data_IF_746307572489
#
_entry.id   IF_746307572489
#
_cell.length_a   1.000
_cell.length_b   1.000
_cell.length_c   1.000
_cell.angle_alpha   90.00
_cell.angle_beta   90.00
_cell.angle_gamma   90.00
#
_symmetry.space_group_name_H-M   'P 1'
#
loop_
_entity.id
_entity.type
_entity.pdbx_description
1 polymer ?
#
# COMPACT_ATOMS: atom_id res chain seq x y z
N UNK A 1 15.88 10.26 -4.53
CA UNK A 1 16.19 10.34 -3.16
C UNK A 1 17.81 10.88 -2.66
N UNK A 2 17.90 11.66 -1.44
CA UNK A 2 19.09 12.83 -0.98
C UNK A 2 19.70 11.50 -0.86
N UNK A 3 21.37 12.09 -0.65
CA UNK A 3 22.68 11.16 -0.72
C UNK A 3 22.56 11.18 1.10
N UNK A 4 21.97 11.47 2.09
CA UNK A 4 21.63 11.52 3.24
C UNK A 4 20.65 9.90 3.63
N UNK A 5 19.98 9.83 2.74
CA UNK A 5 19.08 8.45 2.53
C UNK A 5 19.25 7.54 2.42
N UNK A 6 20.14 7.72 1.09
CA UNK A 6 20.97 6.75 0.71
C UNK A 6 21.82 5.90 1.77
N UNK A 7 22.54 6.39 2.12
CA UNK A 7 23.62 6.37 3.45
C UNK A 7 22.46 5.43 4.36
N UNK A 8 21.67 6.16 4.74
CA UNK A 8 20.82 5.80 6.01
C UNK A 8 20.19 4.22 5.48
N UNK A 9 19.67 4.05 4.24
CA UNK A 9 19.65 2.54 3.62
C UNK A 9 20.33 1.67 3.48
N UNK A 10 21.93 1.70 3.54
CA UNK A 10 23.11 1.19 3.40
C UNK A 10 23.41 0.93 4.55
N UNK A 11 23.30 2.02 5.53
CA UNK A 11 23.88 1.62 7.57
C UNK A 11 22.54 0.45 7.76
N UNK A 12 21.41 0.55 7.21
CA UNK A 12 20.41 -0.42 7.63
C UNK A 12 20.39 -1.56 6.96
N UNK A 13 21.38 -1.65 5.86
CA UNK A 13 20.99 -2.84 4.88
C UNK A 13 22.59 -3.43 5.82
N UNK A 14 23.72 -2.96 6.00
CA UNK A 14 25.11 -3.37 6.58
C UNK A 14 24.73 -4.28 8.08
N UNK A 15 23.86 -3.32 8.46
CA UNK A 15 23.59 -3.62 9.99
C UNK A 15 22.43 -4.97 9.94
N UNK A 16 21.35 -5.33 9.10
CA UNK A 16 20.82 -6.52 8.90
C UNK A 16 21.88 -8.02 8.10
N UNK A 17 22.64 -7.47 7.43
CA UNK A 17 23.51 -8.11 6.37
C UNK A 17 24.72 -8.03 6.83
N UNK A 18 25.33 -8.97 7.70
CA UNK A 18 27.05 -8.83 7.77
C UNK A 18 28.03 -8.84 6.54
N UNK A 19 27.49 -9.57 5.54
CA UNK A 19 27.95 -10.12 4.45
C UNK A 19 28.17 -8.24 3.07
N UNK A 20 27.45 -7.81 3.81
CA UNK A 20 27.03 -6.51 3.13
C UNK A 20 28.24 -5.35 3.30
N UNK A 21 29.38 -5.20 2.66
CA UNK A 21 30.37 -4.59 3.41
C UNK A 21 30.95 -3.80 1.66
N UNK A 22 31.11 -2.61 1.83
CA UNK A 22 31.63 -1.49 0.65
C UNK A 22 32.58 -1.38 0.91
N UNK A 23 33.80 -1.08 0.08
CA UNK A 23 34.80 -0.61 0.24
C UNK A 23 34.82 0.92 0.51
N UNK A 24 36.09 1.18 1.11
CA UNK A 24 35.53 3.03 1.20
C UNK A 24 36.15 3.50 -0.27
N UNK A 25 37.52 3.11 -0.78
CA UNK A 25 37.62 3.06 -2.60
C UNK A 25 36.53 3.43 -3.28
N UNK A 26 35.17 1.98 -2.93
CA UNK A 26 33.81 2.16 -3.98
C UNK A 26 32.68 2.72 -3.49
N UNK A 27 32.86 3.26 -2.48
CA UNK A 27 32.08 4.13 -2.02
C UNK A 27 31.05 5.15 -2.04
N UNK A 28 31.48 6.06 -2.80
CA UNK A 28 30.99 7.27 -3.52
C UNK A 28 30.46 6.74 -4.82
N UNK A 29 31.12 5.89 -5.53
CA UNK A 29 30.39 5.38 -6.58
C UNK A 29 29.08 4.77 -6.25
N UNK A 30 29.28 4.30 -5.32
CA UNK A 30 27.98 3.16 -5.09
C UNK A 30 27.28 4.13 -4.55
N UNK A 31 27.23 4.96 -3.69
CA UNK A 31 26.24 6.29 -3.36
C UNK A 31 25.59 6.58 -4.53
N UNK A 32 26.34 6.87 -5.32
CA UNK A 32 25.90 7.43 -7.30
C UNK A 32 24.85 6.38 -7.75
N UNK A 33 25.37 5.37 -7.56
CA UNK A 33 24.52 4.28 -7.82
C UNK A 33 23.19 3.97 -7.74
N UNK A 34 23.30 3.89 -6.10
CA UNK A 34 21.79 3.86 -5.53
C UNK A 34 21.31 5.28 -5.36
N UNK A 35 21.74 6.42 -5.56
CA UNK A 35 21.21 7.58 -5.40
C UNK A 35 20.24 7.28 -7.07
N UNK A 36 20.72 7.58 -8.27
CA UNK A 36 20.49 6.99 -9.69
C UNK A 36 19.17 6.19 -10.04
N UNK A 37 19.41 4.85 -8.85
CA UNK A 37 18.38 4.12 -9.04
C UNK A 37 17.18 4.31 -7.90
N UNK A 38 17.51 5.25 -7.39
CA UNK A 38 16.03 5.55 -6.10
C UNK A 38 16.18 6.50 -6.33
N UNK A 39 15.98 7.58 -7.36
CA UNK A 39 16.27 8.81 -7.69
C UNK A 39 13.99 9.18 -7.24
N UNK A 40 13.75 8.49 -7.38
CA UNK A 40 12.35 8.96 -7.71
C UNK A 40 11.45 8.15 -6.28
N UNK A 41 11.68 7.54 -5.84
CA UNK A 41 11.61 7.41 -4.68
C UNK A 41 11.75 8.21 -3.17
N UNK A 42 10.75 8.26 -2.29
CA UNK A 42 10.40 9.26 -1.21
C UNK A 42 11.36 8.01 0.32
N UNK A 43 12.30 8.65 0.64
CA UNK A 43 12.80 7.77 1.38
C UNK A 43 12.24 7.07 2.41
N UNK A 44 11.28 7.52 2.92
CA UNK A 44 10.55 6.88 3.76
C UNK A 44 9.57 5.39 3.43
N UNK A 45 9.52 5.37 2.40
CA UNK A 45 8.70 4.41 1.31
C UNK A 45 9.94 3.13 0.93
N UNK A 46 11.02 3.64 0.40
CA UNK A 46 12.36 2.97 0.55
C UNK A 46 12.90 2.22 1.66
N UNK A 47 12.61 2.80 2.72
CA UNK A 47 12.49 2.29 4.02
C UNK A 47 12.15 1.06 4.48
N UNK A 48 10.91 1.35 4.63
CA UNK A 48 9.98 0.36 4.90
C UNK A 48 10.16 -0.85 3.73
N UNK A 49 9.81 -0.52 2.26
CA UNK A 49 10.09 -1.89 1.45
C UNK A 49 11.66 -2.59 1.82
N UNK A 50 12.50 -1.98 1.78
CA UNK A 50 13.94 -2.39 2.33
C UNK A 50 13.54 -3.25 3.94
N UNK A 51 12.95 -2.97 5.11
CA UNK A 51 12.63 -3.90 6.15
C UNK A 51 11.75 -4.96 5.65
N UNK A 52 10.81 -4.96 4.77
CA UNK A 52 10.59 -5.81 4.15
C UNK A 52 10.81 -6.94 3.37
N UNK A 53 11.78 -6.28 2.78
CA UNK A 53 13.01 -7.43 1.96
C UNK A 53 13.60 -7.70 2.67
N UNK A 54 14.39 -7.15 4.18
CA UNK A 54 15.31 -7.69 4.69
C UNK A 54 14.59 -8.70 5.88
N UNK A 55 13.43 -8.76 5.83
CA UNK A 55 12.62 -9.65 6.46
C UNK A 55 12.60 -10.85 5.61
N UNK A 56 12.38 -11.00 5.07
CA UNK A 56 11.81 -12.17 3.63
C UNK A 56 13.28 -12.97 3.34
N UNK A 57 14.08 -11.85 2.94
CA UNK A 57 15.66 -12.54 2.21
C UNK A 57 16.78 -12.67 2.92
N UNK A 58 16.52 -13.98 3.49
CA UNK A 58 17.83 -14.15 4.51
C UNK A 58 19.13 -14.35 4.02
N UNK A 59 19.34 -14.67 3.12
CA UNK A 59 21.16 -15.26 2.56
C UNK A 59 21.86 -13.89 1.98
N UNK A 60 21.04 -13.01 1.16
CA UNK A 60 22.12 -12.12 0.24
C UNK A 60 21.07 -10.61 0.66
N UNK A 61 21.97 -9.39 1.14
CA UNK A 61 20.93 -7.82 1.21
C UNK A 61 20.48 -7.52 -0.29
N UNK A 62 19.77 -6.81 -0.26
CA UNK A 62 18.61 -6.29 -1.00
C UNK A 62 19.87 -5.32 -1.70
N UNK A 63 19.39 -5.55 -3.08
CA UNK A 63 20.10 -4.43 -4.50
C UNK A 63 19.49 -3.44 -4.46
N UNK A 64 19.50 -2.03 -4.89
CA UNK A 64 19.15 -0.95 -5.16
C UNK A 64 17.82 -1.25 -6.09
N UNK A 65 17.84 -2.23 -7.00
CA UNK A 65 16.65 -2.87 -7.99
C UNK A 65 15.69 -3.35 -7.28
N UNK A 66 16.04 -4.03 -6.37
CA UNK A 66 15.06 -5.02 -5.78
C UNK A 66 14.28 -4.19 -4.64
N UNK A 67 14.80 -2.82 -4.21
CA UNK A 67 14.65 -2.10 -3.52
C UNK A 67 13.07 -1.28 -4.18
N UNK A 68 13.98 -1.06 -5.14
CA UNK A 68 12.86 -0.19 -6.65
C UNK A 68 11.43 -1.10 -6.77
N UNK A 69 12.11 -2.15 -7.36
CA UNK A 69 10.72 -2.68 -7.47
C UNK A 69 9.65 -2.82 -6.37
N UNK A 70 10.22 -3.54 -5.66
CA UNK A 70 9.48 -3.59 -3.94
C UNK A 70 8.56 -2.16 -3.91
N UNK A 71 9.18 -0.84 -4.08
CA UNK A 71 8.31 -0.10 -4.03
C UNK A 71 7.12 0.49 -5.60
N UNK A 72 7.34 -0.44 -6.38
CA UNK A 72 6.44 -0.23 -7.55
C UNK A 72 5.36 -0.98 -7.23
N UNK A 73 5.40 -2.57 -7.01
CA UNK A 73 4.48 -3.36 -6.90
C UNK A 73 3.48 -3.05 -5.69
N UNK A 74 4.08 -2.17 -4.90
CA UNK A 74 2.78 -1.69 -4.24
C UNK A 74 1.85 -0.77 -4.17
N UNK A 75 2.52 0.48 -5.51
CA UNK A 75 1.80 1.07 -6.03
C UNK A 75 0.38 0.35 -7.19
N UNK A 76 1.05 -0.29 -7.36
CA UNK A 76 0.17 -1.48 -8.60
C UNK A 76 -0.74 -2.40 -7.51
N UNK A 77 -1.05 -2.72 -6.49
CA UNK A 77 -1.99 -3.08 -5.54
C UNK A 77 -3.03 -2.35 -5.35
N UNK A 78 -2.33 -1.09 -4.84
CA UNK A 78 -3.42 0.07 -4.71
C UNK A 78 -4.51 0.87 -5.75
N UNK A 79 -3.31 0.71 -6.45
CA UNK A 79 -4.35 1.02 -8.05
C UNK A 79 -5.02 0.11 -8.61
N UNK A 80 -5.29 -0.68 -8.39
CA UNK A 80 -5.72 -2.27 -8.90
C UNK A 80 -7.25 -2.21 -8.04
N UNK A 81 -6.90 -2.14 -6.83
CA UNK A 81 -7.90 -1.92 -5.25
C UNK A 81 -8.95 -0.60 -6.11
N UNK A 82 -8.10 0.66 -6.38
CA UNK A 82 -8.94 1.55 -6.43
C UNK A 82 -9.86 1.89 -7.80
N UNK A 83 -9.27 0.67 -8.64
CA UNK A 83 -10.18 0.43 -10.36
C UNK A 83 -11.29 -0.31 -9.79
N UNK A 84 -11.08 -1.24 -8.62
CA UNK A 84 -12.23 -2.14 -8.15
C UNK A 84 -13.18 -1.16 -7.75
N UNK A 85 -13.09 -1.09 -7.15
CA UNK A 85 -14.02 0.09 -6.20
C UNK A 85 -14.55 1.28 -6.90
N UNK A 86 -13.95 1.55 -7.69
CA UNK A 86 -14.34 2.80 -8.91
C UNK A 86 -15.87 1.79 -9.83
N UNK A 87 -15.50 0.41 -10.29
CA UNK A 87 -16.13 -0.80 -10.79
C UNK A 87 -17.70 -0.94 -10.06
N UNK A 88 -17.14 -1.34 -8.37
CA UNK A 88 -18.33 -1.69 -7.91
C UNK A 88 -19.25 -0.43 -7.81
N UNK A 89 -18.41 1.07 -7.39
CA UNK A 89 -19.40 1.88 -7.48
C UNK A 89 -20.47 2.38 -8.50
N UNK A 90 -19.81 2.44 -10.18
CA UNK A 90 -20.65 2.26 -10.92
C UNK A 90 -21.46 1.28 -11.29
N UNK A 91 -21.22 -0.15 -11.00
CA UNK A 91 -22.57 -1.02 -10.71
C UNK A 91 -23.60 -1.04 -9.98
N UNK A 92 -22.92 -0.49 -8.47
CA UNK A 92 -24.12 0.01 -7.39
C UNK A 92 -24.99 1.82 -7.90
N UNK A 93 -24.35 2.38 -9.06
CA UNK A 93 -25.11 3.65 -9.61
C UNK A 93 -26.20 2.56 -10.81
N UNK A 94 -25.86 1.79 -11.44
CA UNK A 94 -26.46 1.21 -12.55
C UNK A 94 -27.62 0.82 -12.11
N UNK A 95 -27.43 -0.03 -11.22
CA UNK A 95 -28.39 -0.50 -10.08
C UNK A 95 -29.33 -0.17 -9.69
N UNK A 96 -29.04 0.91 -9.06
CA UNK A 96 -30.28 2.61 -8.61
C UNK A 96 -30.93 2.64 -9.55
N UNK A 97 -30.47 3.35 -10.79
CA UNK A 97 -30.79 3.81 -11.73
C UNK A 97 -31.96 2.68 -12.40
N UNK A 98 -31.89 1.45 -12.26
CA UNK A 98 -32.59 0.19 -13.01
C UNK A 98 -33.69 -0.11 -11.90
N UNK A 99 -33.31 0.27 -10.60
CA UNK A 99 -34.29 -0.16 -10.03
C UNK A 99 -35.40 0.43 -9.33
N UNK A 100 -36.57 -0.02 -9.67
CA UNK A 100 -37.66 0.64 -9.42
C UNK A 100 -37.46 0.54 -7.95
N UNK A 101 -37.75 2.20 -7.48
CA UNK A 101 -38.26 2.41 -5.90
C UNK A 101 -39.27 2.03 -5.28
N UNK A 102 -38.80 1.41 -4.07
CA UNK A 102 -39.55 0.65 -3.27
C UNK A 102 -41.59 0.91 -3.22
N UNK A 103 -42.28 0.65 -3.59
CA UNK A 103 -43.43 0.78 -3.60
C UNK A 103 -43.69 1.64 -1.84
N UNK A 104 -44.91 3.04 -2.44
CA UNK A 104 -44.70 3.44 -0.91
C UNK A 104 -45.76 2.48 0.05
N UNK A 105 -46.92 1.53 -0.40
CA UNK A 105 -47.29 0.80 0.49
C UNK A 105 -46.28 -0.27 1.35
N UNK A 106 -45.52 -0.42 0.50
CA UNK A 106 -44.88 -1.47 1.16
C UNK A 106 -43.51 -0.93 2.13
N UNK A 107 -43.62 0.74 1.94
CA UNK A 107 -42.53 1.04 2.91
C UNK A 107 -42.94 1.28 4.27
N UNK A 108 -44.56 1.64 4.04
CA UNK A 108 -44.95 2.34 4.99
C UNK A 108 -45.04 0.66 6.03
N UNK A 109 -45.65 -0.66 5.25
CA UNK A 109 -45.67 -1.23 6.36
C UNK A 109 -44.91 -2.10 6.35
N UNK A 110 -43.38 -1.77 6.43
CA UNK A 110 -42.20 -2.16 7.06
C UNK A 110 -41.69 -0.96 7.85
N UNK A 111 -41.89 0.28 8.09
CA UNK A 111 -42.05 1.51 9.01
C UNK A 111 -42.59 1.01 10.60
N UNK A 112 -44.05 0.41 9.90
CA UNK A 112 -44.63 0.65 11.12
C UNK A 112 -44.20 -1.08 11.88
N UNK A 113 -44.09 -1.93 11.13
CA UNK A 113 -43.31 -2.99 11.78
C UNK A 113 -42.53 -2.68 13.00
N UNK A 114 -41.30 -2.25 12.20
CA UNK A 114 -39.62 -1.74 12.73
C UNK A 114 -40.48 -0.90 13.98
N UNK A 115 -41.37 0.22 13.93
CA UNK A 115 -41.89 0.61 15.13
C UNK A 115 -42.40 0.04 16.50
N UNK A 116 -43.24 -0.87 16.07
CA UNK A 116 -44.10 -2.02 16.36
C UNK A 116 -42.81 -2.73 17.03
N UNK A 117 -42.01 -3.10 16.80
CA UNK A 117 -40.97 -3.88 17.57
C UNK A 117 -39.72 -3.19 19.09
N UNK A 118 -39.44 -1.97 18.34
CA UNK A 118 -38.86 -0.76 19.35
C UNK A 118 -39.76 -0.07 20.30
N UNK A 119 -41.19 -0.56 20.11
CA UNK A 119 -42.03 -0.11 21.30
C UNK A 119 -42.23 -1.01 22.44
N UNK A 120 -41.76 -2.99 22.05
CA UNK A 120 -41.73 -3.73 22.89
C UNK A 120 -40.43 -4.00 23.34
N UNK A 121 -39.56 -3.59 22.95
CA UNK A 121 -38.51 -4.12 24.21
C UNK A 121 -38.26 -2.48 25.27
N UNK A 122 -39.17 -1.57 25.10
CA UNK A 122 -38.98 -0.48 26.97
C UNK A 122 -39.72 -1.08 27.68
N UNK A 123 -40.62 -2.44 27.56
CA UNK A 123 -41.43 -2.73 29.21
C UNK A 123 -40.75 -3.77 29.68
#
# INVERSE_FOLDING_TARGET
MERAGVIALMRYISGAYRNFVIEDSEMEGTIGVWMDILQDIPFQIALERTRDLCRTKIEFAPTPAEIYQACLESHSFYELQRIEEQQEQLMLQEYYEQAVPMPQHIKEKLERRAARKVSVDEH
#
